data_IF_652743224512
#
_entry.id   IF_652743224512
#
_cell.length_a   1.000
_cell.length_b   1.000
_cell.length_c   1.000
_cell.angle_alpha   90.00
_cell.angle_beta   90.00
_cell.angle_gamma   90.00
#
_symmetry.space_group_name_H-M   'P 1'
#
loop_
_entity.id
_entity.type
_entity.pdbx_description
1 polymer ?
#
# COMPACT_ATOMS: atom_id res chain seq x y z
N UNK A 1 -17.47 36.30 58.40
CA UNK A 1 -17.17 35.92 57.12
C UNK A 1 -17.29 34.38 56.94
N UNK A 2 -18.54 33.85 56.13
CA UNK A 2 -18.52 32.44 55.85
C UNK A 2 -17.88 32.74 54.30
N UNK A 3 -16.91 31.32 55.12
CA UNK A 3 -16.52 31.06 53.25
C UNK A 3 -17.56 29.41 53.12
N UNK A 4 -17.31 30.07 51.69
CA UNK A 4 -18.13 28.82 51.12
C UNK A 4 -17.67 27.89 50.36
N UNK A 5 -17.59 26.75 50.76
CA UNK A 5 -17.15 25.69 50.12
C UNK A 5 -18.00 25.46 48.40
N UNK A 6 -17.11 25.42 47.36
CA UNK A 6 -17.71 25.32 46.12
C UNK A 6 -17.43 24.13 46.11
N UNK A 7 -18.75 23.71 45.75
CA UNK A 7 -19.05 21.94 45.63
C UNK A 7 -18.35 21.69 44.25
N UNK A 8 -17.20 21.32 43.84
CA UNK A 8 -15.93 20.93 42.99
C UNK A 8 -17.35 19.58 41.87
N UNK A 9 -17.87 20.02 41.00
CA UNK A 9 -18.90 19.02 39.94
C UNK A 9 -17.68 18.41 40.01
N UNK A 10 -18.47 16.26 39.51
CA UNK A 10 -18.08 15.34 40.21
C UNK A 10 -17.89 14.93 37.94
N UNK A 11 -17.31 15.71 37.33
CA UNK A 11 -17.81 15.69 35.79
C UNK A 11 -16.43 15.18 35.00
N UNK A 12 -15.21 15.32 35.54
CA UNK A 12 -14.23 15.56 35.10
C UNK A 12 -13.08 14.00 34.81
N UNK A 13 -13.20 12.74 35.89
CA UNK A 13 -12.92 12.07 35.77
C UNK A 13 -12.97 10.67 34.98
N UNK A 14 -13.82 10.25 34.20
CA UNK A 14 -14.11 9.47 33.65
C UNK A 14 -13.51 9.30 31.92
N UNK A 15 -13.16 10.64 31.53
CA UNK A 15 -12.23 10.29 30.13
C UNK A 15 -11.00 10.06 30.56
N UNK A 16 -10.02 10.57 31.34
CA UNK A 16 -8.98 10.13 31.90
C UNK A 16 -8.63 8.92 32.26
N UNK A 17 -9.43 8.22 33.16
CA UNK A 17 -9.41 6.58 33.16
C UNK A 17 -9.40 6.05 32.13
N UNK A 18 -10.40 5.91 30.93
CA UNK A 18 -10.12 5.61 29.88
C UNK A 18 -8.79 5.39 29.14
N UNK A 19 -8.44 6.58 29.12
CA UNK A 19 -7.06 7.13 28.31
C UNK A 19 -6.16 6.26 29.02
N UNK A 20 -5.76 6.22 30.31
CA UNK A 20 -4.74 5.62 31.00
C UNK A 20 -4.95 3.93 30.90
N UNK A 21 -6.35 3.50 30.45
CA UNK A 21 -6.37 2.33 30.31
C UNK A 21 -5.91 1.67 28.84
N UNK A 22 -6.10 2.47 27.54
CA UNK A 22 -6.12 2.36 26.29
C UNK A 22 -4.11 2.23 26.44
N UNK A 23 -3.98 3.69 27.22
CA UNK A 23 -2.29 3.39 27.52
C UNK A 23 -1.62 2.69 27.38
N UNK A 24 -2.69 1.77 28.50
CA UNK A 24 -1.80 0.66 28.90
C UNK A 24 -1.16 -0.60 28.28
N UNK A 25 -2.69 -0.44 27.42
CA UNK A 25 -2.88 -1.48 26.58
C UNK A 25 -1.89 -2.10 25.33
N UNK A 26 -1.45 -0.83 24.96
CA UNK A 26 -0.76 -0.14 23.81
C UNK A 26 0.70 -0.20 24.49
N UNK A 27 0.97 0.12 25.56
CA UNK A 27 2.36 0.13 26.16
C UNK A 27 2.47 -1.23 26.45
N UNK A 28 1.72 -2.71 26.56
CA UNK A 28 1.88 -3.91 26.78
C UNK A 28 2.22 -4.16 25.57
N UNK A 29 1.98 -4.06 24.55
CA UNK A 29 1.77 -4.56 22.93
C UNK A 29 3.41 -4.43 22.70
N UNK A 30 3.52 -3.14 22.70
CA UNK A 30 4.58 -2.30 22.08
C UNK A 30 5.94 -3.41 22.98
N UNK A 31 5.65 -3.18 24.41
CA UNK A 31 6.58 -4.24 24.70
C UNK A 31 7.11 -5.45 24.02
N UNK A 32 5.72 -6.91 24.23
CA UNK A 32 5.71 -7.24 23.91
C UNK A 32 6.35 -7.45 22.49
N UNK A 33 5.89 -6.21 21.25
CA UNK A 33 6.84 -6.83 19.91
C UNK A 33 7.86 -6.52 20.37
N UNK A 34 8.52 -5.62 21.10
CA UNK A 34 10.13 -5.60 21.38
C UNK A 34 10.78 -6.54 22.12
N UNK A 35 10.41 -7.26 22.87
CA UNK A 35 11.00 -8.92 23.31
C UNK A 35 11.21 -9.65 22.05
N UNK A 36 10.09 -9.63 21.32
CA UNK A 36 9.67 -11.07 20.68
C UNK A 36 10.72 -10.68 19.65
N UNK A 37 11.10 -9.10 18.98
CA UNK A 37 11.96 -8.63 17.80
C UNK A 37 13.07 -8.91 18.53
N UNK A 38 13.90 -8.40 19.64
CA UNK A 38 15.16 -8.84 20.24
C UNK A 38 15.54 -9.94 20.67
N UNK A 39 14.53 -11.25 20.90
CA UNK A 39 14.94 -12.48 20.95
C UNK A 39 14.76 -12.98 19.58
N UNK A 40 14.20 -12.76 18.69
CA UNK A 40 14.58 -13.24 17.22
C UNK A 40 15.14 -12.60 16.38
N UNK A 41 15.84 -11.74 16.72
CA UNK A 41 17.08 -10.58 15.89
C UNK A 41 18.45 -11.93 16.57
N UNK A 42 18.62 -12.13 18.37
CA UNK A 42 19.24 -12.78 18.94
C UNK A 42 19.63 -14.05 18.18
N UNK A 43 18.57 -14.61 17.75
CA UNK A 43 18.51 -16.41 17.59
C UNK A 43 19.27 -16.59 16.24
N UNK A 44 18.52 -15.15 15.70
CA UNK A 44 19.03 -15.50 14.01
C UNK A 44 20.68 -15.30 13.49
N UNK A 45 20.86 -13.94 14.53
CA UNK A 45 22.12 -13.24 14.34
C UNK A 45 23.16 -14.54 15.07
N UNK A 46 22.73 -15.08 16.25
CA UNK A 46 23.30 -16.56 16.50
C UNK A 46 23.66 -17.55 15.77
N UNK A 47 22.56 -17.90 14.70
CA UNK A 47 22.46 -18.65 13.59
C UNK A 47 23.10 -18.78 12.74
N UNK A 48 23.27 -17.32 12.26
CA UNK A 48 24.12 -16.88 11.16
C UNK A 48 25.55 -17.14 11.15
N UNK A 49 25.75 -16.11 12.76
CA UNK A 49 27.55 -16.13 12.81
C UNK A 49 27.77 -17.60 13.15
N UNK A 50 27.09 -18.87 13.62
CA UNK A 50 27.40 -19.98 13.98
C UNK A 50 27.83 -20.97 12.65
N UNK A 51 26.47 -20.65 11.49
CA UNK A 51 27.26 -21.10 10.23
C UNK A 51 28.26 -20.59 9.38
N UNK A 52 28.33 -19.33 9.26
CA UNK A 52 29.87 -18.87 9.25
C UNK A 52 31.11 -19.09 9.93
N UNK A 53 31.13 -18.84 10.96
CA UNK A 53 31.93 -20.29 11.77
C UNK A 53 32.23 -21.37 11.51
N UNK A 54 31.39 -22.28 11.38
CA UNK A 54 31.32 -23.50 10.83
C UNK A 54 32.19 -23.60 9.74
N UNK A 55 31.66 -22.57 8.28
CA UNK A 55 32.20 -22.29 7.47
C UNK A 55 33.82 -21.97 7.05
N UNK A 56 34.30 -21.21 8.63
CA UNK A 56 35.11 -20.97 8.10
C UNK A 56 36.54 -22.15 8.84
N UNK A 57 35.76 -22.82 9.55
CA UNK A 57 36.79 -23.83 10.34
C UNK A 57 36.40 -25.38 9.30
N UNK A 58 35.91 -25.09 8.87
CA UNK A 58 35.67 -26.81 7.71
C UNK A 58 36.41 -26.20 6.18
N UNK A 59 36.81 -27.62 5.76
CA UNK A 59 37.34 -27.60 4.30
C UNK A 59 36.56 -27.39 3.06
N UNK A 60 36.61 -26.79 1.95
CA UNK A 60 35.66 -25.84 0.92
C UNK A 60 34.27 -27.05 0.55
N UNK A 61 33.67 -28.48 1.61
CA UNK A 61 32.61 -29.19 1.04
C UNK A 61 32.31 -29.52 2.56
N UNK A 62 32.39 -28.07 3.31
CA UNK A 62 31.04 -28.45 4.28
C UNK A 62 29.63 -28.40 3.97
N UNK A 63 29.00 -29.41 3.76
CA UNK A 63 27.65 -29.95 3.51
C UNK A 63 26.72 -28.63 4.37
N UNK A 64 25.83 -27.53 3.34
CA UNK A 64 25.24 -26.27 3.90
C UNK A 64 23.73 -27.00 4.33
N UNK A 65 23.22 -26.76 5.34
CA UNK A 65 21.92 -27.36 5.73
C UNK A 65 21.14 -26.99 4.57
N UNK A 66 19.98 -28.32 4.24
CA UNK A 66 18.83 -27.24 2.51
C UNK A 66 18.55 -26.40 3.34
N UNK A 67 17.72 -26.32 4.29
CA UNK A 67 17.06 -25.44 4.76
C UNK A 67 17.60 -24.34 5.52
N UNK A 68 18.87 -24.15 5.52
CA UNK A 68 19.72 -23.02 6.38
C UNK A 68 19.20 -21.49 5.78
N UNK A 69 19.27 -21.27 4.45
CA UNK A 69 19.16 -20.02 3.61
C UNK A 69 17.71 -20.03 3.75
N UNK A 70 16.70 -20.80 3.24
CA UNK A 70 14.87 -20.20 3.01
C UNK A 70 14.58 -20.30 4.73
N UNK A 71 15.10 -20.98 5.22
CA UNK A 71 14.47 -21.09 7.37
C UNK A 71 14.98 -19.40 7.88
N UNK A 72 16.24 -18.69 7.55
CA UNK A 72 16.30 -18.00 7.60
C UNK A 72 16.02 -16.84 7.33
N UNK A 73 16.07 -16.60 5.75
CA UNK A 73 14.77 -15.77 4.79
C UNK A 73 13.76 -15.49 5.45
N UNK A 74 13.00 -16.68 5.66
CA UNK A 74 11.40 -16.58 6.47
C UNK A 74 12.05 -15.96 7.53
N UNK A 75 12.60 -16.27 8.65
CA UNK A 75 12.94 -15.35 9.89
C UNK A 75 12.86 -13.88 9.78
N UNK A 76 13.84 -13.49 8.69
CA UNK A 76 14.25 -11.96 8.30
C UNK A 76 12.46 -11.26 7.93
N UNK A 77 11.88 -12.14 7.04
CA UNK A 77 10.58 -11.14 6.59
C UNK A 77 9.87 -11.77 8.00
N UNK A 78 9.74 -12.11 8.92
CA UNK A 78 8.87 -12.44 10.37
C UNK A 78 9.35 -11.34 10.98
N UNK A 79 10.40 -11.21 11.10
CA UNK A 79 11.41 -9.51 11.70
C UNK A 79 10.80 -8.42 11.43
N UNK A 80 10.85 -8.03 9.88
CA UNK A 80 10.24 -7.12 9.14
C UNK A 80 8.62 -6.73 9.61
N UNK A 81 8.41 -7.76 9.27
CA UNK A 81 6.67 -7.10 10.09
C UNK A 81 6.31 -7.12 11.22
N UNK A 82 7.21 -7.80 12.27
CA UNK A 82 7.25 -7.11 13.94
C UNK A 82 7.68 -6.28 13.57
N UNK A 83 8.62 -5.30 13.06
CA UNK A 83 8.96 -3.91 13.12
C UNK A 83 8.20 -3.21 12.85
N UNK A 84 7.22 -3.38 11.36
CA UNK A 84 6.33 -2.42 11.10
C UNK A 84 4.95 -2.56 11.56
N UNK A 85 4.72 -3.87 12.08
CA UNK A 85 3.39 -3.64 13.40
C UNK A 85 3.69 -2.92 14.87
N UNK A 86 5.32 -2.48 15.23
CA UNK A 86 5.68 -2.44 16.07
C UNK A 86 5.72 -0.34 16.01
N UNK A 87 6.08 -0.13 14.10
CA UNK A 87 6.05 1.32 14.04
C UNK A 87 4.57 1.80 13.77
N UNK A 88 3.83 1.11 13.48
CA UNK A 88 2.18 1.48 13.45
C UNK A 88 2.01 1.42 14.82
N UNK A 89 2.02 0.42 15.48
CA UNK A 89 1.30 0.74 16.50
C UNK A 89 1.97 1.96 17.50
N UNK A 90 3.38 2.69 17.23
CA UNK A 90 3.79 3.66 17.99
C UNK A 90 3.65 5.13 17.62
N UNK A 91 3.07 4.57 15.73
CA UNK A 91 2.88 6.08 15.54
C UNK A 91 0.87 6.43 16.07
N UNK A 92 0.35 5.18 16.12
CA UNK A 92 -0.90 4.88 16.37
C UNK A 92 -0.97 6.11 17.96
N UNK A 93 -0.01 5.29 19.07
CA UNK A 93 0.30 6.49 20.44
C UNK A 93 0.75 7.53 20.41
N UNK A 94 1.46 7.70 19.18
CA UNK A 94 1.82 9.08 19.81
C UNK A 94 0.82 10.03 19.07
N UNK A 95 -0.20 9.97 18.15
CA UNK A 95 -1.09 10.64 17.51
C UNK A 95 -2.28 10.61 18.23
N UNK A 96 -2.64 9.46 19.48
CA UNK A 96 -3.84 9.60 20.34
C UNK A 96 -3.17 10.02 21.57
N UNK A 97 -1.84 9.96 21.94
CA UNK A 97 -1.79 10.50 23.45
C UNK A 97 -0.74 11.98 23.11
N UNK A 98 -1.14 12.50 22.05
CA UNK A 98 -0.04 13.76 21.90
C UNK A 98 -0.37 14.72 22.90
N UNK A 99 -1.58 14.95 23.41
CA UNK A 99 -1.55 15.93 25.00
C UNK A 99 -0.72 15.38 25.95
N UNK A 100 -0.45 14.55 26.26
CA UNK A 100 0.06 14.21 27.50
C UNK A 100 1.23 13.54 27.27
N UNK A 101 2.53 14.76 27.66
CA UNK A 101 3.97 14.85 27.89
C UNK A 101 4.55 13.87 28.24
N UNK A 102 4.02 13.26 29.65
CA UNK A 102 4.72 11.95 30.21
C UNK A 102 4.56 10.58 28.75
N UNK A 103 3.72 10.54 27.93
CA UNK A 103 3.41 9.50 27.34
C UNK A 103 3.76 9.61 26.25
N UNK A 104 4.36 10.88 25.95
CA UNK A 104 4.85 11.26 24.23
C UNK A 104 6.86 10.81 24.72
N UNK A 105 6.80 11.17 25.97
CA UNK A 105 8.38 11.11 25.70
C UNK A 105 8.60 9.54 26.31
N UNK A 106 7.33 8.77 26.65
CA UNK A 106 7.60 7.08 26.62
C UNK A 106 7.76 6.92 25.23
N UNK A 107 6.55 7.39 24.58
CA UNK A 107 6.74 6.61 22.80
C UNK A 107 7.70 7.00 22.38
N UNK A 108 8.23 8.37 21.91
CA UNK A 108 9.42 8.75 22.06
C UNK A 108 10.88 8.21 22.06
N UNK A 109 10.92 7.50 23.29
CA UNK A 109 12.17 6.31 23.82
C UNK A 109 11.81 5.28 23.18
N UNK A 110 10.28 4.64 22.95
CA UNK A 110 10.29 3.34 21.71
C UNK A 110 10.62 3.24 20.52
N UNK A 111 10.40 4.52 19.52
CA UNK A 111 10.47 5.10 18.44
C UNK A 111 12.15 5.34 18.36
N UNK A 112 13.21 5.66 19.35
CA UNK A 112 14.44 5.42 19.42
C UNK A 112 14.85 3.92 19.73
N UNK A 113 14.21 3.16 20.00
CA UNK A 113 14.43 1.77 20.21
C UNK A 113 14.21 1.10 18.90
N UNK A 114 13.12 1.24 18.43
CA UNK A 114 12.84 0.77 16.78
C UNK A 114 13.79 1.26 15.71
N UNK A 115 14.38 2.21 16.01
CA UNK A 115 15.70 2.53 14.91
C UNK A 115 16.88 2.00 14.91
N UNK A 116 16.84 1.66 16.46
CA UNK A 116 18.12 0.77 16.60
C UNK A 116 17.60 -0.72 16.05
N UNK A 117 16.24 -0.79 16.03
CA UNK A 117 16.39 -2.27 15.62
C UNK A 117 16.29 -2.11 14.11
N UNK A 118 15.44 -0.73 13.36
CA UNK A 118 16.12 -1.45 12.01
C UNK A 118 17.28 -1.30 11.76
N UNK A 119 18.58 -0.36 12.08
CA UNK A 119 19.81 -1.07 11.40
C UNK A 119 20.65 -2.20 12.20
N UNK A 120 19.82 -2.68 12.66
CA UNK A 120 20.36 -4.43 13.39
C UNK A 120 20.11 -4.84 12.09
N UNK A 121 18.82 -5.18 11.83
CA UNK A 121 18.27 -6.23 11.28
C UNK A 121 18.41 -5.78 9.46
N UNK A 122 19.08 -4.47 9.29
CA UNK A 122 19.71 -4.08 7.65
C UNK A 122 21.27 -4.53 8.22
N UNK A 123 21.83 -4.55 9.07
CA UNK A 123 23.13 -5.08 9.22
C UNK A 123 23.04 -6.57 8.73
N UNK A 124 21.76 -7.57 9.77
CA UNK A 124 22.03 -8.66 9.53
C UNK A 124 21.31 -8.76 7.99
N UNK A 125 20.36 -8.17 7.33
CA UNK A 125 20.34 -8.88 6.50
C UNK A 125 21.78 -8.71 5.20
N UNK A 126 22.15 -7.58 5.26
CA UNK A 126 23.72 -7.45 4.63
C UNK A 126 24.58 -8.38 4.51
N UNK A 127 24.68 -8.96 5.71
CA UNK A 127 25.59 -10.19 6.58
C UNK A 127 24.79 -11.22 5.43
N UNK A 128 23.57 -11.78 6.12
CA UNK A 128 22.86 -12.85 5.21
C UNK A 128 22.80 -12.75 3.93
N UNK A 129 22.81 -11.55 3.21
CA UNK A 129 23.27 -11.50 1.72
C UNK A 129 24.40 -11.97 0.64
N UNK A 130 25.47 -11.11 1.64
CA UNK A 130 26.99 -12.07 1.52
C UNK A 130 27.09 -13.15 1.85
N UNK A 131 26.72 -14.01 2.67
CA UNK A 131 26.46 -15.56 2.99
C UNK A 131 25.88 -15.86 1.56
N UNK A 132 24.86 -15.75 1.00
CA UNK A 132 24.21 -16.27 0.07
C UNK A 132 24.74 -15.85 -1.25
N UNK A 133 25.33 -14.97 -1.84
CA UNK A 133 26.38 -14.15 -3.04
C UNK A 133 27.81 -15.20 -2.81
N UNK A 134 28.47 -15.35 -1.42
CA UNK A 134 29.44 -16.24 -1.60
C UNK A 134 29.00 -17.25 -1.29
N UNK A 135 28.06 -18.13 -0.73
CA UNK A 135 27.74 -19.25 -1.25
C UNK A 135 27.44 -20.18 -2.36
N UNK A 136 26.54 -18.94 -3.39
CA UNK A 136 25.88 -18.97 -4.62
C UNK A 136 27.31 -19.29 -5.51
N UNK A 137 28.14 -18.46 -5.07
CA UNK A 137 29.92 -18.69 -5.99
C UNK A 137 30.41 -20.08 -5.44
N UNK A 138 29.96 -20.58 -4.53
CA UNK A 138 31.09 -21.86 -3.90
C UNK A 138 30.01 -23.24 -4.95
N UNK A 139 28.59 -23.07 -5.26
CA UNK A 139 28.10 -23.99 -5.96
C UNK A 139 28.62 -23.74 -7.61
N UNK A 140 30.03 -23.16 -7.77
CA UNK A 140 30.96 -23.47 -8.76
C UNK A 140 32.12 -23.26 -8.54
N UNK A 141 33.16 -24.17 -7.93
CA UNK A 141 34.20 -24.56 -8.41
C UNK A 141 34.49 -25.62 -8.58
N UNK A 142 35.11 -26.26 -9.85
CA UNK A 142 35.83 -27.17 -10.04
C UNK A 142 35.05 -28.75 -11.38
N UNK A 143 34.87 -28.57 -12.04
CA UNK A 143 35.50 -29.90 -12.41
C UNK A 143 36.69 -30.17 -12.34
N UNK A 144 37.57 -31.13 -12.00
CA UNK A 144 38.68 -31.32 -11.90
C UNK A 144 38.30 -32.95 -10.76
N UNK A 145 37.41 -33.78 -10.88
CA UNK A 145 37.44 -35.02 -10.50
C UNK A 145 37.39 -36.31 -11.48
N UNK A 146 38.66 -35.96 -12.39
CA UNK A 146 39.20 -37.94 -13.27
C UNK A 146 38.52 -38.68 -12.14
N UNK A 147 38.06 -39.48 -12.83
CA UNK A 147 36.68 -40.90 -12.08
C UNK A 147 35.37 -40.45 -12.04
N UNK A 148 34.47 -40.34 -12.91
CA UNK A 148 33.40 -41.13 -12.34
C UNK A 148 32.32 -41.00 -13.90
N UNK A 149 32.13 -42.24 -14.34
CA UNK A 149 31.48 -42.14 -15.69
C UNK A 149 30.12 -42.40 -15.86
N UNK A 150 29.49 -41.07 -14.88
CA UNK A 150 27.94 -41.34 -14.78
C UNK A 150 27.37 -40.32 -15.48
N UNK A 151 26.65 -40.52 -16.78
CA UNK A 151 25.60 -39.74 -17.61
C UNK A 151 26.32 -38.29 -17.47
N UNK A 152 27.05 -37.69 -17.99
CA UNK A 152 27.24 -36.28 -18.30
C UNK A 152 26.20 -35.69 -19.09
N UNK A 153 25.25 -36.86 -19.89
CA UNK A 153 24.00 -36.26 -20.98
C UNK A 153 22.80 -35.39 -20.24
N UNK A 154 22.69 -36.18 -18.80
CA UNK A 154 21.69 -35.78 -17.90
C UNK A 154 21.67 -35.14 -17.22
N UNK A 155 22.63 -34.76 -16.88
CA UNK A 155 22.91 -33.06 -16.06
C UNK A 155 22.64 -32.23 -16.71
N UNK A 156 23.58 -32.09 -18.16
CA UNK A 156 23.84 -30.70 -18.85
C UNK A 156 21.89 -30.99 -19.33
N UNK A 157 21.52 -31.76 -19.89
CA UNK A 157 19.87 -31.77 -20.16
C UNK A 157 19.36 -30.99 -18.55
N UNK A 158 19.47 -31.37 -17.76
CA UNK A 158 18.81 -30.79 -16.52
C UNK A 158 19.12 -29.08 -16.00
N UNK A 159 20.18 -29.14 -16.37
CA UNK A 159 20.95 -27.62 -16.08
C UNK A 159 20.45 -26.67 -17.45
N UNK A 160 20.52 -27.08 -18.34
CA UNK A 160 19.80 -26.37 -19.75
C UNK A 160 18.13 -26.14 -19.14
N UNK A 161 17.22 -27.34 -19.32
CA UNK A 161 16.31 -27.03 -18.40
C UNK A 161 15.83 -26.16 -17.50
N UNK A 162 16.45 -26.34 -16.40
CA UNK A 162 16.57 -24.86 -15.65
C UNK A 162 16.90 -23.53 -16.18
N UNK A 163 17.64 -23.16 -17.19
CA UNK A 163 18.05 -22.18 -17.96
C UNK A 163 16.88 -21.74 -18.69
N UNK A 164 16.51 -22.54 -19.35
CA UNK A 164 14.96 -22.64 -19.78
C UNK A 164 14.09 -22.29 -18.94
N UNK A 165 13.89 -23.22 -18.07
CA UNK A 165 12.61 -22.29 -17.13
C UNK A 165 12.81 -21.34 -16.66
N UNK A 166 14.38 -20.49 -15.99
CA UNK A 166 14.65 -19.28 -15.75
C UNK A 166 14.24 -18.21 -16.23
N UNK A 167 14.57 -18.72 -18.16
CA UNK A 167 13.86 -17.67 -18.39
C UNK A 167 12.60 -17.62 -19.15
N UNK A 168 11.51 -18.64 -18.89
CA UNK A 168 10.39 -18.44 -18.61
C UNK A 168 9.77 -17.79 -17.57
N UNK A 169 10.28 -17.83 -16.64
CA UNK A 169 9.81 -17.36 -14.98
C UNK A 169 10.11 -15.34 -14.91
N UNK A 170 11.59 -15.37 -16.41
CA UNK A 170 11.76 -13.79 -16.51
C UNK A 170 10.86 -13.49 -17.59
N UNK A 171 10.25 -13.85 -18.58
CA UNK A 171 9.28 -13.58 -19.50
C UNK A 171 7.59 -13.53 -18.47
N UNK A 172 7.06 -14.45 -17.87
CA UNK A 172 6.34 -14.28 -16.79
C UNK A 172 5.96 -13.15 -16.29
N UNK A 173 6.90 -12.76 -15.64
CA UNK A 173 7.56 -11.45 -14.82
C UNK A 173 7.23 -9.86 -15.48
N UNK A 174 7.86 -10.38 -16.78
CA UNK A 174 7.40 -9.22 -17.56
C UNK A 174 6.29 -8.85 -18.14
N UNK A 175 5.24 -9.87 -18.73
CA UNK A 175 3.92 -10.41 -18.73
C UNK A 175 3.19 -9.51 -17.35
N UNK A 176 3.65 -9.92 -16.10
CA UNK A 176 2.73 -9.47 -14.79
C UNK A 176 2.55 -7.86 -14.79
N UNK A 177 4.31 -7.38 -15.51
CA UNK A 177 4.27 -6.17 -15.29
C UNK A 177 3.63 -5.23 -16.36
N UNK A 178 3.58 -5.86 -17.48
CA UNK A 178 2.92 -5.00 -18.79
C UNK A 178 1.20 -5.64 -18.44
N UNK A 179 0.70 -6.12 -17.81
CA UNK A 179 -0.50 -6.52 -17.49
C UNK A 179 -1.44 -5.68 -16.72
N UNK A 180 -0.20 -5.43 -15.11
CA UNK A 180 -0.53 -4.40 -14.09
C UNK A 180 -0.48 -2.63 -15.00
N UNK A 181 0.05 -2.67 -16.02
CA UNK A 181 0.72 -1.54 -16.64
C UNK A 181 -0.78 -1.07 -17.50
N UNK A 182 -1.09 -1.96 -18.37
CA UNK A 182 -2.05 -2.27 -18.98
C UNK A 182 -4.03 -2.10 -18.14
N UNK A 183 -3.77 -2.75 -17.12
CA UNK A 183 -5.11 -2.28 -16.07
C UNK A 183 -4.93 -1.36 -15.65
N UNK A 184 -3.83 -0.40 -15.16
CA UNK A 184 -3.95 0.90 -15.06
C UNK A 184 -4.36 2.05 -16.28
N UNK A 185 -3.79 1.79 -16.86
CA UNK A 185 -4.47 2.52 -18.20
C UNK A 185 -5.68 2.66 -18.66
N UNK A 186 -6.55 1.14 -18.57
CA UNK A 186 -7.97 1.44 -18.88
C UNK A 186 -8.41 1.52 -17.41
N UNK A 187 -8.11 1.46 -16.13
CA UNK A 187 -8.89 2.54 -15.13
C UNK A 187 -9.13 3.44 -15.54
N UNK A 188 -7.71 4.50 -16.23
CA UNK A 188 -7.81 5.68 -16.53
C UNK A 188 -8.67 6.06 -17.25
N UNK A 189 -8.58 5.04 -18.23
CA UNK A 189 -9.71 5.65 -19.53
C UNK A 189 -11.15 5.55 -19.04
N UNK A 190 -11.41 4.52 -18.42
CA UNK A 190 -12.88 4.23 -17.88
C UNK A 190 -13.27 5.22 -16.58
N UNK A 191 -12.51 6.04 -16.45
CA UNK A 191 -12.44 6.91 -15.15
C UNK A 191 -13.32 8.33 -16.30
N UNK A 192 -12.16 8.93 -17.30
CA UNK A 192 -12.50 9.53 -18.46
C UNK A 192 -13.85 9.11 -18.96
N UNK A 193 -14.18 8.09 -19.37
CA UNK A 193 -15.72 7.79 -19.80
C UNK A 193 -16.79 7.77 -19.06
N UNK A 194 -16.34 7.58 -17.60
CA UNK A 194 -17.34 8.13 -17.05
C UNK A 194 -17.69 9.45 -16.62
N UNK A 195 -16.73 10.50 -16.72
CA UNK A 195 -16.64 11.64 -16.58
C UNK A 195 -17.34 12.50 -18.08
N UNK A 196 -17.36 11.68 -18.98
CA UNK A 196 -17.70 12.14 -20.23
C UNK A 196 -19.40 12.01 -20.42
N UNK A 197 -19.36 10.50 -19.88
CA UNK A 197 -21.13 10.10 -19.55
C UNK A 197 -22.17 11.42 -18.69
N UNK A 198 -21.27 11.34 -17.36
CA UNK A 198 -21.79 12.57 -16.81
C UNK A 198 -22.32 13.59 -17.26
N UNK A 199 -21.52 14.50 -18.24
CA UNK A 199 -21.49 15.42 -19.35
C UNK A 199 -22.46 15.62 -20.20
N UNK A 200 -22.73 14.21 -20.79
CA UNK A 200 -23.83 13.92 -22.07
C UNK A 200 -25.43 13.83 -20.66
N UNK A 201 -25.30 12.70 -20.13
CA UNK A 201 -26.56 13.18 -19.09
C UNK A 201 -26.66 14.47 -18.45
N UNK A 202 -26.29 15.25 -18.26
CA UNK A 202 -26.12 16.82 -18.01
C UNK A 202 -26.80 17.50 -18.98
N UNK A 203 -26.34 17.17 -20.17
CA UNK A 203 -26.77 18.08 -21.56
C UNK A 203 -27.93 17.38 -21.95
N UNK A 204 -28.41 15.76 -21.57
CA UNK A 204 -29.79 15.27 -22.00
C UNK A 204 -30.53 15.96 -20.76
N UNK A 205 -30.55 15.92 -19.50
CA UNK A 205 -31.74 16.72 -18.97
C UNK A 205 -31.67 18.44 -19.59
N UNK A 206 -31.03 18.74 -19.70
CA UNK A 206 -30.95 19.85 -20.11
C UNK A 206 -31.76 20.11 -21.91
N UNK A 207 -32.25 19.04 -22.35
CA UNK A 207 -32.28 19.33 -23.70
C UNK A 207 -34.07 19.65 -23.90
N UNK A 208 -34.51 18.47 -22.72
CA UNK A 208 -36.22 19.49 -22.84
C UNK A 208 -36.53 20.40 -22.83
N UNK A 209 -35.71 21.24 -21.42
CA UNK A 209 -35.79 22.48 -21.27
C UNK A 209 -35.77 23.55 -22.23
N UNK A 210 -34.68 23.52 -22.99
CA UNK A 210 -34.65 24.01 -24.28
C UNK A 210 -35.53 23.82 -25.51
N UNK A 211 -35.60 23.02 -25.78
CA UNK A 211 -37.52 22.33 -26.57
C UNK A 211 -38.43 22.84 -25.29
N UNK A 212 -38.36 23.01 -24.42
CA UNK A 212 -39.86 23.92 -24.78
C UNK A 212 -39.81 25.07 -24.45
N UNK A 213 -38.62 26.12 -24.36
CA UNK A 213 -38.25 27.42 -24.76
C UNK A 213 -38.34 28.16 -26.26
N UNK A 214 -38.12 26.88 -26.93
CA UNK A 214 -38.17 27.42 -28.43
C UNK A 214 -39.42 27.06 -28.61
N UNK A 215 -40.48 25.83 -28.34
CA UNK A 215 -41.98 25.76 -28.49
C UNK A 215 -42.48 27.26 -28.06
N UNK A 216 -42.02 27.60 -27.02
CA UNK A 216 -42.52 28.92 -26.53
C UNK A 216 -42.41 30.55 -26.93
N UNK A 217 -41.35 30.22 -27.62
CA UNK A 217 -41.22 31.12 -28.62
C UNK A 217 -41.45 31.10 -30.15
N UNK A 218 -41.50 29.95 -30.68
CA UNK A 218 -41.89 29.86 -31.80
C UNK A 218 -43.76 30.43 -31.73
N UNK A 219 -44.15 29.67 -29.95
CA UNK A 219 -45.75 30.33 -30.06
C UNK A 219 -45.93 31.83 -30.18
N UNK A 220 -45.49 32.86 -29.42
CA UNK A 220 -45.11 34.57 -29.35
C UNK A 220 -44.83 34.14 -30.39
N UNK A 221 -44.16 34.36 -31.56
CA UNK A 221 -43.62 34.72 -32.85
C UNK A 221 -45.07 34.40 -33.81
N UNK A 222 -45.60 33.17 -33.71
CA UNK A 222 -46.97 33.16 -34.48
C UNK A 222 -48.00 33.92 -34.25
N UNK A 223 -48.39 34.05 -32.55
CA UNK A 223 -49.30 34.77 -31.75
C UNK A 223 -49.13 36.33 -32.74
N UNK A 224 -48.38 36.77 -32.73
CA UNK A 224 -47.82 38.25 -33.14
C UNK A 224 -47.92 38.15 -34.63
N UNK A 225 -47.49 37.26 -35.41
CA UNK A 225 -48.21 37.21 -36.52
C UNK A 225 -49.52 37.16 -36.64
N UNK A 226 -50.07 36.80 -35.86
CA UNK A 226 -52.11 36.31 -36.55
C UNK A 226 -52.24 37.59 -36.19
N UNK A 227 -51.91 38.08 -34.80
CA UNK A 227 -52.46 39.89 -34.27
C UNK A 227 -52.34 41.23 -35.45
N UNK A 228 -51.11 40.75 -36.50
CA UNK A 228 -50.58 41.61 -37.22
C UNK A 228 -51.98 41.67 -38.42
N UNK A 229 -51.50 40.39 -39.50
CA UNK A 229 -52.34 39.68 -39.68
C UNK A 229 -53.95 40.49 -39.88
N UNK A 230 -54.67 40.36 -38.65
CA UNK A 230 -55.94 40.87 -38.41
C UNK A 230 -55.79 41.95 -38.27
N UNK A 231 -55.08 42.48 -37.76
CA UNK A 231 -55.08 44.28 -37.59
C UNK A 231 -55.14 45.02 -39.08
N UNK A 232 -54.74 44.47 -39.72
CA UNK A 232 -54.00 44.82 -41.24
C UNK A 232 -55.29 44.42 -41.56
N UNK A 233 -56.13 43.03 -41.83
CA UNK A 233 -57.61 42.50 -42.50
C UNK A 233 -58.42 43.69 -42.28
N UNK A 234 -58.41 44.00 -40.92
CA UNK A 234 -59.65 44.71 -40.21
C UNK A 234 -59.59 46.21 -40.80
N UNK A 235 -58.24 46.90 -40.73
CA UNK A 235 -57.54 48.01 -41.76
C UNK A 235 -58.41 48.02 -42.96
N UNK A 236 -57.85 47.06 -43.79
CA UNK A 236 -58.11 46.52 -45.50
C UNK A 236 -59.93 46.80 -45.80
N UNK A 237 -60.55 45.81 -43.91
CA UNK A 237 -62.00 46.18 -44.44
C UNK A 237 -62.33 47.38 -44.29
N UNK A 238 -62.17 48.29 -42.91
CA UNK A 238 -62.59 49.80 -42.59
C UNK A 238 -62.70 50.58 -43.84
N UNK A 239 -61.05 50.35 -44.50
CA UNK A 239 -60.95 51.45 -45.70
C UNK A 239 -61.83 51.37 -47.43
N UNK A 240 -62.96 49.83 -46.83
CA UNK A 240 -63.86 49.45 -48.21
C UNK A 240 -65.39 49.47 -47.57
N UNK A 241 -65.58 49.82 -46.09
CA UNK A 241 -66.60 50.10 -45.39
C UNK A 241 -66.80 51.68 -45.38
N UNK A 242 -65.91 52.22 -45.51
CA UNK A 242 -65.65 53.72 -45.67
C UNK A 242 -66.02 54.59 -46.54
N UNK A 243 -65.77 53.74 -48.01
CA UNK A 243 -65.60 53.86 -49.42
C UNK A 243 -66.86 54.40 -50.01
#
# INVERSE_FOLDING_TARGET
>A
MKKKYGVLGDEDHASDYNEGVRYREYKKSIRNIQINFEQSLSDLKENINSYENDRLKRSAHAECPPEFFSSNKKKINELEILYQNGVNTLEVMKNHFSHNQTYVLEVSRYLSIFEKFKIQLQSLKNMFDKLCAHNRSNFYPQKDCSSVVYKHNEINHVIKERSALQHSISELDQMISIGQETNWKLKLQNYSITQQMKKINFLNEQLPKIQKIIKNIRYYSTKRTVILAVTIASFIFLFFMLR
#
